data_IF_104805031938
#
_entry.id   IF_104805031938
#
_cell.length_a   1.000
_cell.length_b   1.000
_cell.length_c   1.000
_cell.angle_alpha   90.00
_cell.angle_beta   90.00
_cell.angle_gamma   90.00
#
_symmetry.space_group_name_H-M   'P 1'
#
loop_
_entity.id
_entity.type
_entity.pdbx_description
1 polymer ?
#
# COMPACT_ATOMS: atom_id res chain seq x y z
N UNK A 1 -2.59 9.50 15.99
CA UNK A 1 -2.77 8.40 15.86
C UNK A 1 -1.55 7.64 16.23
N UNK A 2 -1.18 6.80 17.33
CA UNK A 2 -0.80 5.52 17.42
C UNK A 2 -1.00 4.43 17.11
N UNK A 3 -0.69 3.74 15.46
CA UNK A 3 -1.37 2.59 14.91
C UNK A 3 -0.66 1.51 14.57
N UNK A 4 -0.80 0.37 13.59
CA UNK A 4 0.17 -0.47 13.47
C UNK A 4 1.28 0.36 12.03
N UNK A 5 2.24 -0.20 12.58
CA UNK A 5 3.71 0.38 11.86
C UNK A 5 3.48 -0.41 9.88
N UNK A 6 3.05 -1.45 9.62
CA UNK A 6 2.34 -1.66 8.58
C UNK A 6 1.69 -0.85 7.74
N UNK A 7 0.96 -0.03 8.30
CA UNK A 7 0.02 1.34 7.34
C UNK A 7 1.20 2.11 6.60
N UNK A 8 2.29 2.34 7.26
CA UNK A 8 3.16 3.45 6.77
C UNK A 8 3.84 2.57 6.45
N UNK A 9 4.87 1.08 6.15
CA UNK A 9 5.24 0.43 5.50
C UNK A 9 4.41 0.40 4.32
N UNK A 10 3.38 -0.37 4.55
CA UNK A 10 2.54 -0.36 3.18
C UNK A 10 2.67 0.64 2.06
N UNK A 11 1.99 1.77 2.50
CA UNK A 11 2.13 2.89 1.49
C UNK A 11 3.88 3.18 1.14
N UNK A 12 4.76 3.06 2.20
CA UNK A 12 5.87 3.44 1.18
C UNK A 12 6.44 2.26 0.02
N UNK A 13 6.28 0.86 0.69
CA UNK A 13 6.75 0.11 -0.14
C UNK A 13 6.04 0.04 -1.57
N UNK A 14 4.75 -0.25 -1.65
CA UNK A 14 3.72 -0.57 -2.48
C UNK A 14 3.60 0.94 -3.85
N UNK A 15 3.80 2.63 -3.03
CA UNK A 15 4.18 3.12 -4.05
C UNK A 15 5.50 3.99 -4.84
N UNK A 16 6.64 3.40 -3.75
CA UNK A 16 8.15 3.51 -4.14
C UNK A 16 9.20 2.55 -4.31
N UNK A 17 8.56 1.52 -4.19
CA UNK A 17 9.68 0.28 -3.85
C UNK A 17 9.10 -0.64 -4.62
N UNK A 18 10.06 -0.80 -6.13
CA UNK A 18 10.16 -2.39 -6.48
C UNK A 18 9.77 -3.56 -5.33
N UNK A 19 8.52 -4.32 -6.10
CA UNK A 19 8.58 -5.43 -4.89
C UNK A 19 9.46 -6.92 -4.67
N UNK A 20 10.56 -7.31 -5.95
CA UNK A 20 11.17 -7.79 -5.80
C UNK A 20 12.63 -7.44 -5.06
N UNK A 21 12.43 -6.01 -4.58
CA UNK A 21 13.48 -5.42 -3.52
C UNK A 21 12.94 -5.32 -1.97
N UNK A 22 11.69 -5.87 -1.57
CA UNK A 22 11.29 -5.73 -0.30
C UNK A 22 11.91 -6.70 0.45
N UNK A 23 12.35 -7.72 0.21
CA UNK A 23 12.91 -8.05 1.53
C UNK A 23 14.31 -7.78 1.61
N UNK A 24 15.17 -7.07 0.33
CA UNK A 24 16.15 -6.43 1.04
C UNK A 24 16.23 -4.90 1.82
N UNK A 25 14.76 -4.46 1.27
CA UNK A 25 14.78 -3.09 2.10
C UNK A 25 14.57 -3.49 3.59
N UNK A 26 13.49 -4.74 3.88
CA UNK A 26 13.02 -4.90 5.47
C UNK A 26 14.54 -5.35 6.12
N UNK A 27 15.27 -6.00 5.43
CA UNK A 27 16.29 -6.65 5.98
C UNK A 27 17.35 -5.34 6.53
N UNK A 28 17.35 -4.43 5.63
CA UNK A 28 18.41 -3.09 5.76
C UNK A 28 17.83 -2.45 6.71
N UNK A 29 16.83 -2.16 7.31
CA UNK A 29 16.02 -1.51 8.50
C UNK A 29 15.63 -2.75 9.37
N UNK A 30 16.44 -3.62 9.79
CA UNK A 30 15.70 -4.73 10.39
C UNK A 30 15.01 -5.36 10.99
N UNK A 31 13.90 -4.82 10.09
CA UNK A 31 12.56 -5.24 10.03
C UNK A 31 12.31 -6.87 9.95
N UNK A 32 11.62 -7.63 10.39
CA UNK A 32 11.42 -9.09 9.79
C UNK A 32 10.31 -9.13 8.96
N UNK A 33 10.74 -9.56 8.21
CA UNK A 33 9.86 -10.14 6.67
C UNK A 33 9.03 -11.33 7.04
N UNK A 34 7.47 -11.55 7.20
CA UNK A 34 6.35 -12.15 7.64
C UNK A 34 5.13 -12.26 6.72
N UNK A 35 4.90 -12.90 6.64
CA UNK A 35 3.22 -13.16 6.03
C UNK A 35 2.42 -12.36 6.82
N UNK A 36 2.42 -12.52 8.23
CA UNK A 36 1.15 -11.51 8.77
C UNK A 36 2.00 -10.10 8.21
N UNK A 37 3.03 -9.51 8.27
CA UNK A 37 3.70 -8.31 7.94
C UNK A 37 2.80 -7.44 6.34
N UNK A 38 3.41 -8.50 5.55
CA UNK A 38 2.92 -8.68 3.93
C UNK A 38 1.15 -8.76 4.07
N UNK A 39 0.85 -9.65 4.64
CA UNK A 39 -0.92 -9.27 4.45
C UNK A 39 -1.49 -8.10 5.22
N UNK A 40 -1.28 -7.61 6.38
CA UNK A 40 -1.44 -6.67 6.84
C UNK A 40 -1.03 -5.07 6.14
N UNK A 41 0.18 -4.73 5.28
CA UNK A 41 0.70 -4.17 4.58
C UNK A 41 -0.43 -4.00 3.04
N UNK A 42 -0.77 -5.18 2.74
CA UNK A 42 -1.45 -4.94 1.69
C UNK A 42 -2.94 -4.67 2.03
N UNK A 43 -3.46 -5.05 3.17
CA UNK A 43 -4.79 -4.49 3.87
C UNK A 43 -4.80 -3.30 3.58
N UNK A 44 -3.92 -2.64 4.56
CA UNK A 44 -3.33 -0.95 4.96
C UNK A 44 -3.66 0.13 3.52
N UNK A 45 -3.10 -0.70 2.52
CA UNK A 45 -2.56 0.02 1.43
C UNK A 45 -4.49 0.14 0.42
N UNK A 46 -4.80 -0.81 0.57
CA UNK A 46 -5.99 -1.22 0.20
C UNK A 46 -7.19 -0.20 0.99
N UNK A 47 -7.17 0.20 1.39
CA UNK A 47 -8.16 0.56 2.55
C UNK A 47 -7.88 2.21 2.63
N UNK A 48 -6.49 2.11 2.29
CA UNK A 48 -5.90 3.55 2.31
C UNK A 48 -6.03 4.49 1.05
N UNK A 49 -6.06 3.37 0.13
CA UNK A 49 -6.21 3.98 -1.08
C UNK A 49 -7.79 4.51 -2.11
N UNK A 50 -8.82 3.46 -1.43
CA UNK A 50 -10.09 3.23 -1.09
C UNK A 50 -10.63 4.82 -0.49
N UNK A 51 -9.86 4.84 0.46
CA UNK A 51 -10.10 6.61 1.22
C UNK A 51 -9.82 7.64 0.52
N UNK A 52 -8.37 7.14 -0.39
CA UNK A 52 -8.15 8.29 -1.50
C UNK A 52 -8.82 8.96 -2.64
N UNK A 53 -9.30 7.44 -3.35
CA UNK A 53 -10.53 7.74 -4.15
C UNK A 53 -11.61 8.29 -3.85
N UNK A 54 -12.20 7.96 -2.89
CA UNK A 54 -13.69 8.80 -2.23
C UNK A 54 -13.21 10.07 -1.88
N UNK A 55 -11.86 10.47 -1.22
CA UNK A 55 -11.35 11.80 -0.88
C UNK A 55 -11.57 12.80 -2.09
N UNK A 56 -10.81 12.35 -2.78
CA UNK A 56 -10.68 12.53 -4.63
C UNK A 56 -11.82 12.78 -5.06
N UNK A 57 -12.54 12.17 -4.89
CA UNK A 57 -14.01 12.33 -5.87
C UNK A 57 -15.16 13.00 -5.40
N UNK A 58 -15.07 13.36 -3.55
CA UNK A 58 -15.86 14.48 -3.12
C UNK A 58 -15.40 15.76 -3.48
N UNK A 59 -13.99 15.77 -3.83
CA UNK A 59 -13.18 17.21 -4.50
C UNK A 59 -12.96 17.92 -5.94
N UNK A 60 -13.95 16.46 -6.48
CA UNK A 60 -14.08 16.35 -7.70
C UNK A 60 -12.67 16.57 -8.62
N UNK A 61 -11.92 15.85 -8.05
CA UNK A 61 -10.14 15.92 -8.74
C UNK A 61 -10.35 14.41 -9.26
N UNK A 62 -10.76 14.34 -10.23
CA UNK A 62 -11.12 12.80 -11.23
C UNK A 62 -9.94 12.49 -11.58
N UNK A 63 -9.22 13.48 -12.18
CA UNK A 63 -7.34 12.90 -12.36
C UNK A 63 -6.74 11.96 -11.13
N UNK A 64 -6.85 12.46 -10.51
CA UNK A 64 -6.35 11.98 -9.00
C UNK A 64 -6.71 10.57 -8.41
N UNK A 65 -8.07 10.59 -8.45
CA UNK A 65 -9.13 9.63 -8.71
C UNK A 65 -8.71 8.75 -9.18
N UNK A 66 -8.71 9.05 -10.47
CA UNK A 66 -8.19 8.02 -12.12
C UNK A 66 -6.85 7.34 -11.30
N UNK A 67 -5.83 7.88 -10.88
CA UNK A 67 -4.50 7.48 -10.80
C UNK A 67 -4.85 6.39 -9.44
N UNK A 68 -5.40 6.76 -8.21
CA UNK A 68 -5.93 5.81 -7.25
C UNK A 68 -6.39 4.45 -7.45
N UNK A 69 -7.61 4.72 -8.49
CA UNK A 69 -8.37 3.88 -8.52
C UNK A 69 -6.94 2.39 -9.70
N UNK A 70 -6.12 3.40 -10.45
CA UNK A 70 -4.99 2.44 -11.21
C UNK A 70 -4.34 1.96 -9.86
N UNK A 71 -3.62 2.62 -9.71
CA UNK A 71 -2.96 2.57 -7.81
C UNK A 71 -3.75 1.07 -7.39
N UNK A 72 -4.75 1.16 -6.78
CA UNK A 72 -5.78 0.03 -6.41
C UNK A 72 -5.70 -1.32 -6.94
N UNK A 73 -6.29 -0.91 -8.27
CA UNK A 73 -5.88 -2.19 -9.05
C UNK A 73 -5.06 -2.81 -9.27
N UNK A 74 -2.94 -2.48 -9.39
CA UNK A 74 -2.57 -2.62 -9.68
C UNK A 74 -1.63 -3.78 -8.13
N UNK A 75 -2.04 -2.76 -6.84
CA UNK A 75 -2.37 -3.30 -5.57
C UNK A 75 -3.19 -4.80 -5.23
N UNK A 76 -4.25 -4.68 -5.85
CA UNK A 76 -4.83 -5.82 -5.99
C UNK A 76 -4.48 -7.24 -6.80
N UNK A 77 -4.01 -6.95 -7.64
CA UNK A 77 -3.50 -7.93 -8.72
C UNK A 77 -1.65 -8.28 -8.51
N UNK A 78 -1.56 -7.44 -7.49
CA UNK A 78 0.10 -7.75 -7.23
C UNK A 78 -0.01 -8.87 -5.80
N UNK A 79 0.49 -9.93 -5.63
CA UNK A 79 0.78 -10.63 -4.88
C UNK A 79 -0.15 -11.78 -4.55
N UNK A 80 -0.19 -13.07 -4.18
CA UNK A 80 -1.12 -14.25 -3.86
C UNK A 80 -1.52 -14.01 -2.21
N UNK A 81 -1.48 -12.77 -1.54
CA UNK A 81 -2.06 -12.62 0.17
C UNK A 81 -3.11 -11.72 -0.30
N UNK A 82 -4.17 -11.90 -1.11
CA UNK A 82 -5.62 -11.58 -1.24
C UNK A 82 -5.91 -12.00 -2.60
#
# INVERSE_FOLDING_TARGET
>A
MIADPAIDIGMLLYNYVPQNKWSQWFKTYGVEESVNLNKRMKWYTVIQAIGLIQWYEEQKRYRDMNTWLKFLNEVMNSNLFI
#
